data_IF_139192240882
#
_entry.id   IF_139192240882
#
_cell.length_a   1.000
_cell.length_b   1.000
_cell.length_c   1.000
_cell.angle_alpha   90.00
_cell.angle_beta   90.00
_cell.angle_gamma   90.00
#
_symmetry.space_group_name_H-M   'P 1'
#
loop_
_entity.id
_entity.type
_entity.pdbx_description
1 polymer ?
#
# COMPACT_ATOMS: atom_id res chain seq x y z
N UNK A 1 33.33 -2.33 11.31
CA UNK A 1 32.15 -2.09 9.94
C UNK A 1 31.02 -2.73 10.80
N UNK A 2 30.36 -1.77 11.53
CA UNK A 2 29.21 -1.98 12.59
C UNK A 2 27.82 -2.41 12.10
N UNK A 3 27.14 -3.37 12.03
CA UNK A 3 26.25 -3.77 11.22
C UNK A 3 24.98 -4.27 12.32
N UNK A 4 24.42 -2.59 12.38
CA UNK A 4 23.05 -2.54 13.02
C UNK A 4 21.83 -2.70 12.22
N UNK A 5 21.33 -4.11 12.71
CA UNK A 5 20.12 -5.04 12.30
C UNK A 5 19.27 -4.76 13.10
N UNK A 6 18.62 -3.32 13.75
CA UNK A 6 17.51 -3.78 14.60
C UNK A 6 16.08 -4.36 14.11
N UNK A 7 16.30 -5.24 14.65
CA UNK A 7 14.76 -6.42 14.72
C UNK A 7 14.12 -5.45 15.72
N UNK A 8 13.03 -4.60 14.81
CA UNK A 8 11.41 -3.80 15.13
C UNK A 8 10.80 -5.22 15.82
N UNK A 9 11.28 -5.59 17.18
CA UNK A 9 10.27 -6.01 17.74
C UNK A 9 9.00 -5.39 18.29
N UNK A 10 7.62 -5.75 18.47
CA UNK A 10 6.41 -5.27 19.12
C UNK A 10 6.71 -4.53 20.27
N UNK A 11 7.25 -5.28 21.15
CA UNK A 11 7.61 -4.43 22.66
C UNK A 11 8.20 -3.17 22.34
N UNK A 12 8.96 -2.49 21.52
CA UNK A 12 9.59 -0.98 21.24
C UNK A 12 8.91 -0.72 20.51
N UNK A 13 7.74 -0.91 19.99
CA UNK A 13 6.90 0.50 19.82
C UNK A 13 6.14 0.83 20.56
N UNK A 14 5.88 0.29 21.64
CA UNK A 14 4.98 0.76 23.02
C UNK A 14 5.74 0.94 23.95
N UNK A 15 7.49 1.14 23.96
CA UNK A 15 8.40 1.54 24.51
C UNK A 15 8.38 3.70 24.52
N UNK A 16 8.02 4.18 25.94
CA UNK A 16 8.40 5.01 25.95
C UNK A 16 9.49 5.94 25.61
N UNK A 17 10.44 5.33 25.09
CA UNK A 17 11.44 5.60 25.02
C UNK A 17 11.56 6.06 23.30
N UNK A 18 10.94 5.00 22.40
CA UNK A 18 10.62 4.89 20.77
C UNK A 18 10.05 6.09 20.35
N UNK A 19 8.91 6.66 21.29
CA UNK A 19 8.04 7.15 21.00
C UNK A 19 8.50 8.58 21.13
N UNK A 20 9.36 9.29 21.92
CA UNK A 20 10.43 10.72 21.53
C UNK A 20 10.86 10.86 20.04
N UNK A 21 11.20 9.23 19.84
CA UNK A 21 12.57 9.84 18.39
C UNK A 21 11.15 9.70 17.32
N UNK A 22 10.52 8.99 17.16
CA UNK A 22 9.65 8.93 16.19
C UNK A 22 8.57 10.27 16.33
N UNK A 23 8.84 10.62 16.78
CA UNK A 23 7.67 12.39 16.94
C UNK A 23 8.91 13.67 16.62
N UNK A 24 10.05 13.19 17.07
CA UNK A 24 11.26 13.86 16.27
C UNK A 24 11.66 14.25 15.14
N UNK A 25 11.63 12.65 14.75
CA UNK A 25 11.64 12.84 13.18
C UNK A 25 10.58 13.26 12.44
N UNK A 26 9.50 13.31 12.77
CA UNK A 26 8.55 13.58 11.68
C UNK A 26 7.93 14.82 12.00
N UNK A 27 8.46 15.51 13.28
CA UNK A 27 8.41 16.66 13.31
C UNK A 27 10.05 17.93 12.43
N UNK A 28 10.80 17.23 12.49
CA UNK A 28 12.25 17.13 11.69
C UNK A 28 11.84 17.21 10.15
N UNK A 29 11.20 16.11 9.51
CA UNK A 29 10.77 16.09 8.28
C UNK A 29 9.62 17.19 8.03
N UNK A 30 8.52 17.35 9.05
CA UNK A 30 7.89 18.48 8.38
C UNK A 30 8.26 19.66 8.57
N UNK A 31 9.83 19.98 9.01
CA UNK A 31 10.29 21.53 8.59
C UNK A 31 11.36 21.08 7.46
N UNK A 32 11.80 20.01 7.06
CA UNK A 32 12.25 20.03 5.65
C UNK A 32 10.97 20.17 4.87
N UNK A 33 11.50 20.68 3.38
CA UNK A 33 10.29 20.89 2.12
C UNK A 33 9.29 19.83 2.01
N UNK A 34 8.87 19.01 3.01
CA UNK A 34 7.76 18.18 2.90
C UNK A 34 6.34 18.58 3.95
N UNK A 35 6.07 19.51 3.41
CA UNK A 35 4.25 20.01 4.09
C UNK A 35 3.32 19.48 4.11
N UNK A 36 3.43 18.07 5.11
CA UNK A 36 2.53 16.93 5.53
C UNK A 36 0.90 17.72 5.91
N UNK A 37 0.10 17.52 5.14
CA UNK A 37 -1.31 17.95 4.89
C UNK A 37 -1.73 16.91 6.73
N UNK A 38 -1.81 17.23 7.72
CA UNK A 38 -2.36 16.68 8.64
C UNK A 38 -3.69 15.95 8.20
N UNK A 39 -4.39 16.34 7.62
CA UNK A 39 -5.85 15.33 7.45
C UNK A 39 -5.60 14.54 6.29
N UNK A 40 -4.35 14.57 5.40
CA UNK A 40 -4.60 13.36 4.47
C UNK A 40 -3.24 12.54 4.80
N UNK A 41 -2.49 12.62 6.38
CA UNK A 41 -1.42 11.83 6.51
C UNK A 41 -2.11 10.93 7.33
N UNK A 42 -2.20 9.73 6.95
CA UNK A 42 -2.49 8.39 7.86
C UNK A 42 -1.17 7.39 8.32
N UNK A 43 -1.86 6.68 9.39
CA UNK A 43 -0.49 5.80 9.06
C UNK A 43 -0.69 4.42 9.78
N UNK A 44 0.03 3.41 8.88
CA UNK A 44 -0.29 2.15 9.04
C UNK A 44 1.05 1.50 9.42
N UNK A 45 0.93 0.53 10.35
CA UNK A 45 1.92 -0.05 11.10
C UNK A 45 2.22 -1.49 10.46
N UNK A 46 3.60 -1.80 10.30
CA UNK A 46 3.67 -3.05 9.38
C UNK A 46 4.16 -3.90 10.82
N UNK A 47 3.59 -5.29 10.37
CA UNK A 47 4.43 -6.22 11.49
C UNK A 47 3.58 -7.72 10.92
N UNK A 48 4.45 -8.46 11.17
CA UNK A 48 4.53 -9.84 10.86
C UNK A 48 3.59 -10.92 12.25
N UNK A 49 3.89 -10.14 13.28
CA UNK A 49 3.81 -10.73 14.33
C UNK A 49 2.20 -11.06 14.59
N UNK A 50 2.14 -12.18 14.94
CA UNK A 50 0.42 -12.43 15.47
C UNK A 50 -0.07 -12.07 17.33
N UNK A 51 -0.75 -11.88 17.26
CA UNK A 51 -1.71 -11.09 18.32
C UNK A 51 -2.24 -9.58 18.35
N UNK A 52 -2.98 -9.29 19.15
CA UNK A 52 -3.38 -8.06 19.54
C UNK A 52 -2.40 -6.55 19.46
N UNK A 53 -2.19 -5.90 19.14
CA UNK A 53 -1.22 -5.02 19.18
C UNK A 53 -1.65 -3.75 19.48
N UNK A 54 -2.14 -2.98 20.24
CA UNK A 54 -2.68 -1.20 20.53
C UNK A 54 -1.59 -0.74 19.08
N UNK A 55 -2.60 0.09 18.43
CA UNK A 55 -1.57 0.89 17.47
C UNK A 55 -1.23 2.17 17.89
N UNK A 56 -0.17 2.70 17.58
CA UNK A 56 1.00 3.63 18.19
C UNK A 56 0.29 4.74 17.87
N UNK A 57 0.17 5.42 19.16
CA UNK A 57 -0.22 6.99 18.93
C UNK A 57 1.00 7.36 18.37
N UNK A 58 0.32 8.24 16.47
CA UNK A 58 1.47 8.59 16.45
C UNK A 58 0.97 10.23 16.12
N UNK A 59 1.91 11.77 16.55
CA UNK A 59 1.57 12.48 16.26
C UNK A 59 2.50 13.86 15.62
N UNK A 60 1.34 14.57 14.06
CA UNK A 60 2.61 15.05 13.64
C UNK A 60 2.23 16.76 14.03
N UNK A 61 2.91 17.25 14.67
CA UNK A 61 2.94 18.55 14.83
C UNK A 61 1.49 18.54 16.28
N UNK A 62 0.56 18.96 16.34
CA UNK A 62 -0.36 18.44 17.49
C UNK A 62 -1.43 17.83 17.29
N UNK A 63 -1.58 16.77 15.98
CA UNK A 63 -2.57 16.69 15.87
C UNK A 63 -2.42 14.72 16.09
N UNK A 64 -3.25 13.66 16.41
CA UNK A 64 -3.05 12.69 16.73
C UNK A 64 -3.15 11.98 15.08
N UNK A 65 -2.53 11.28 14.59
CA UNK A 65 -3.00 10.23 13.41
C UNK A 65 -3.74 9.14 13.18
N UNK A 66 -4.65 9.09 12.42
CA UNK A 66 -5.66 8.07 12.11
C UNK A 66 -4.54 7.07 11.96
N UNK A 67 -5.07 5.45 13.11
CA UNK A 67 -3.90 4.51 12.04
C UNK A 67 -5.07 3.92 11.31
N UNK A 68 -4.32 3.00 10.52
CA UNK A 68 -5.29 2.47 9.58
C UNK A 68 -5.01 1.24 8.81
N UNK A 69 -5.64 -0.28 9.03
CA UNK A 69 -5.00 -1.04 8.75
C UNK A 69 -4.41 -1.78 7.49
N UNK A 70 -5.35 -0.96 6.41
CA UNK A 70 -4.93 -1.07 4.87
C UNK A 70 -5.23 0.55 4.37
N UNK A 71 -3.75 0.76 3.51
CA UNK A 71 -3.87 2.08 3.06
C UNK A 71 -3.49 2.08 1.48
N UNK A 72 -3.88 2.93 0.42
CA UNK A 72 -3.65 2.64 -1.33
C UNK A 72 -2.55 3.50 -1.22
N UNK A 73 -1.03 3.62 -1.31
CA UNK A 73 -0.14 4.52 -2.10
C UNK A 73 -0.18 3.45 -3.58
N UNK A 74 0.15 5.37 -4.26
CA UNK A 74 0.63 4.80 -5.67
C UNK A 74 0.28 3.77 -6.65
N UNK A 75 -0.89 3.28 -6.02
CA UNK A 75 -1.64 2.27 -6.82
C UNK A 75 -1.88 0.82 -6.02
N UNK A 76 -1.00 0.84 -5.37
CA UNK A 76 -0.32 -0.48 -4.23
C UNK A 76 -1.14 -0.76 -3.20
N UNK A 77 -1.89 -1.63 -2.56
CA UNK A 77 -2.88 -1.47 -1.59
C UNK A 77 -1.54 -2.21 -0.41
N UNK A 78 -1.53 -1.85 0.68
CA UNK A 78 -1.06 -2.14 1.50
C UNK A 78 -1.49 -1.99 3.25
N UNK A 79 -1.45 -3.59 3.86
CA UNK A 79 -2.05 -4.12 4.59
C UNK A 79 -0.86 -4.64 5.50
N UNK A 80 -1.57 -4.26 7.28
CA UNK A 80 -0.30 -4.34 8.21
C UNK A 80 0.38 -4.94 8.66
N UNK A 81 0.08 -6.75 7.65
CA UNK A 81 0.97 -7.80 7.67
C UNK A 81 2.06 -7.98 6.07
N UNK A 82 2.25 -6.87 5.65
CA UNK A 82 2.64 -6.38 4.23
C UNK A 82 2.10 -7.72 3.11
N UNK A 83 1.32 -7.84 3.35
CA UNK A 83 0.84 -8.89 2.72
C UNK A 83 -0.19 -8.81 1.85
N UNK A 84 0.68 -8.74 0.27
CA UNK A 84 -0.20 -8.34 -1.26
C UNK A 84 -1.71 -9.01 -1.49
N UNK A 85 -1.89 -9.72 -0.79
CA UNK A 85 -2.61 -10.81 -1.19
C UNK A 85 -4.44 -9.86 -1.53
N UNK A 86 -4.60 -8.72 -0.65
CA UNK A 86 -5.49 -7.92 -1.29
C UNK A 86 -5.31 -7.33 -2.34
N UNK A 87 -3.96 -6.83 -2.14
CA UNK A 87 -3.42 -6.40 -3.92
C UNK A 87 -3.67 -7.16 -4.59
N UNK A 88 -3.74 -8.45 -4.87
CA UNK A 88 -3.40 -9.61 -5.68
C UNK A 88 -4.78 -9.81 -6.35
N UNK A 89 -5.73 -9.94 -5.05
CA UNK A 89 -7.08 -10.40 -5.35
C UNK A 89 -8.08 -9.33 -6.40
N UNK A 90 -7.77 -8.08 -5.47
CA UNK A 90 -8.44 -6.95 -6.52
C UNK A 90 -7.72 -6.75 -7.96
N UNK A 91 -6.04 -7.21 -8.24
CA UNK A 91 -5.91 -7.45 -9.44
C UNK A 91 -6.59 -8.60 -10.61
N UNK A 92 -6.55 -9.69 -10.29
CA UNK A 92 -7.19 -10.55 -10.30
C UNK A 92 -8.68 -10.55 -11.18
N UNK A 93 -9.71 -9.67 -9.81
CA UNK A 93 -11.10 -9.04 -10.69
C UNK A 93 -10.37 -8.28 -11.35
N UNK A 94 -9.80 -7.51 -11.67
CA UNK A 94 -9.88 -6.02 -12.82
C UNK A 94 -9.57 -7.23 -13.87
N UNK A 95 -8.06 -7.91 -14.06
CA UNK A 95 -7.70 -8.73 -15.09
C UNK A 95 -8.71 -9.42 -15.60
N UNK A 96 -9.52 -9.98 -14.46
CA UNK A 96 -10.83 -11.29 -15.43
C UNK A 96 -11.39 -10.87 -15.75
N UNK A 97 -11.97 -9.12 -15.30
CA UNK A 97 -13.30 -8.65 -15.76
C UNK A 97 -12.31 -7.41 -17.30
N UNK A 98 -11.33 -7.54 -17.73
CA UNK A 98 -10.56 -7.33 -19.09
C UNK A 98 -10.39 -8.31 -20.18
N UNK A 99 -10.25 -9.59 -19.34
CA UNK A 99 -10.47 -10.81 -20.14
C UNK A 99 -11.41 -11.15 -20.51
N UNK A 100 -13.14 -10.86 -19.66
CA UNK A 100 -14.03 -11.36 -20.31
C UNK A 100 -14.48 -10.52 -21.40
N UNK A 101 -14.54 -8.78 -21.44
CA UNK A 101 -14.32 -8.05 -22.40
C UNK A 101 -13.59 -8.69 -23.34
N UNK A 102 -12.75 -9.09 -23.79
CA UNK A 102 -11.87 -9.55 -24.40
C UNK A 102 -12.64 -10.19 -25.21
N UNK A 103 -12.68 -11.45 -24.55
CA UNK A 103 -13.90 -12.90 -25.02
C UNK A 103 -14.98 -12.12 -25.40
N UNK A 104 -15.69 -11.29 -24.75
CA UNK A 104 -16.92 -10.82 -25.51
C UNK A 104 -16.63 -10.77 -27.07
N UNK A 105 -15.71 -9.85 -27.62
CA UNK A 105 -15.40 -9.01 -28.55
C UNK A 105 -14.33 -10.16 -29.99
N UNK A 106 -13.68 -11.27 -28.77
CA UNK A 106 -13.24 -12.02 -30.02
C UNK A 106 -14.45 -13.20 -30.41
N UNK A 107 -15.59 -13.19 -29.49
CA UNK A 107 -16.83 -14.24 -30.33
C UNK A 107 -17.82 -12.94 -30.79
N UNK A 108 -17.40 -12.25 -31.19
CA UNK A 108 -18.62 -11.28 -31.91
C UNK A 108 -18.49 -11.39 -33.56
N UNK A 109 -19.41 -11.57 -34.47
CA UNK A 109 -19.93 -12.34 -35.39
C UNK A 109 -19.36 -11.23 -36.58
N UNK A 110 -18.66 -10.07 -36.24
CA UNK A 110 -18.29 -9.69 -37.28
C UNK A 110 -16.40 -9.41 -36.77
N UNK A 111 -15.94 -10.29 -36.45
CA UNK A 111 -14.75 -10.72 -35.64
C UNK A 111 -13.84 -9.23 -35.34
N UNK A 112 -12.92 -9.53 -33.84
CA UNK A 112 -11.94 -8.72 -34.26
C UNK A 112 -10.87 -8.91 -34.71
N UNK A 113 -9.86 -8.07 -35.20
CA UNK A 113 -9.20 -8.45 -35.54
C UNK A 113 -7.46 -8.59 -34.61
N UNK A 114 -6.83 -10.24 -35.07
CA UNK A 114 -6.49 -10.74 -34.23
C UNK A 114 -5.33 -9.65 -33.61
N UNK A 115 -4.55 -8.51 -34.78
CA UNK A 115 -3.74 -7.55 -34.16
C UNK A 115 -4.31 -6.93 -33.18
N UNK A 116 -5.43 -6.33 -33.38
CA UNK A 116 -6.51 -5.19 -32.02
C UNK A 116 -6.84 -6.34 -31.34
N UNK A 117 -7.10 -7.60 -31.16
CA UNK A 117 -7.43 -7.80 -29.71
C UNK A 117 -5.89 -8.04 -29.09
N UNK A 118 -4.75 -8.84 -29.67
CA UNK A 118 -3.24 -8.17 -28.89
C UNK A 118 -3.28 -6.85 -28.48
N UNK A 119 -3.08 -5.90 -29.14
CA UNK A 119 -2.98 -4.35 -28.36
C UNK A 119 -4.09 -4.08 -27.59
N UNK A 120 -5.44 -4.61 -27.26
CA UNK A 120 -6.22 -4.89 -25.93
C UNK A 120 -5.96 -5.63 -24.95
N UNK A 121 -5.44 -6.58 -25.42
CA UNK A 121 -4.97 -7.69 -24.51
C UNK A 121 -3.90 -7.14 -23.59
N UNK A 122 -2.53 -6.22 -24.05
CA UNK A 122 -1.73 -5.47 -23.89
C UNK A 122 -1.56 -4.25 -23.00
N UNK A 123 -2.58 -3.19 -23.54
CA UNK A 123 -3.26 -2.77 -22.42
C UNK A 123 -4.33 -2.17 -21.57
N UNK A 124 -5.21 -3.58 -21.68
CA UNK A 124 -5.85 -3.98 -20.19
C UNK A 124 -5.38 -4.58 -19.37
N UNK A 125 -4.39 -5.72 -19.95
CA UNK A 125 -4.46 -7.13 -19.00
C UNK A 125 -3.04 -6.83 -18.41
N UNK A 126 -1.78 -6.49 -19.62
CA UNK A 126 -0.45 -6.45 -19.60
C UNK A 126 0.02 -5.46 -18.70
N UNK A 127 -0.71 -4.31 -18.89
CA UNK A 127 0.00 -2.69 -18.43
C UNK A 127 -0.47 -3.17 -17.29
N UNK A 128 -1.54 -4.07 -16.32
CA UNK A 128 -1.67 -4.31 -14.78
C UNK A 128 -0.81 -5.08 -13.97
N UNK A 129 -0.47 -6.08 -14.84
CA UNK A 129 0.56 -7.43 -14.48
C UNK A 129 2.67 -6.89 -14.66
N UNK A 130 2.66 -5.93 -15.36
CA UNK A 130 3.98 -5.01 -15.74
C UNK A 130 4.01 -4.04 -14.49
#
# INVERSE_FOLDING_TARGET
>A
MYKYRTRLNSSMLQNDKFRPLLTTSLNGLNRMVLFFQQKKTVSVVFSRKRGVFPNPELFIGRSLLKAVKEFKFLGLIFGQSLRFHRHLKDLKIRSTKALNILKVLANTRWGADRTSLLRLYGALIRSKLD
#
